data_IF_496447385138
#
_entry.id   IF_496447385138
#
_cell.length_a   1.000
_cell.length_b   1.000
_cell.length_c   1.000
_cell.angle_alpha   90.00
_cell.angle_beta   90.00
_cell.angle_gamma   90.00
#
_symmetry.space_group_name_H-M   'P 1'
#
loop_
_entity.id
_entity.type
_entity.pdbx_description
1 polymer ?
#
# COMPACT_ATOMS: atom_id res chain seq x y z
N UNK A 1 23.53 -27.27 29.72
CA UNK A 1 23.08 -26.73 28.39
C UNK A 1 21.44 -27.45 28.23
N UNK A 2 20.85 -28.27 29.69
CA UNK A 2 19.53 -28.40 29.00
C UNK A 2 18.02 -27.46 28.95
N UNK A 3 18.77 -26.49 29.80
CA UNK A 3 17.38 -25.45 29.92
C UNK A 3 17.52 -24.74 29.25
N UNK A 4 18.72 -24.06 28.29
CA UNK A 4 18.07 -23.37 27.07
C UNK A 4 17.55 -23.85 26.10
N UNK A 5 17.72 -25.18 25.52
CA UNK A 5 17.06 -26.05 24.63
C UNK A 5 15.62 -25.89 25.15
N UNK A 6 15.10 -26.03 25.68
CA UNK A 6 13.68 -26.14 26.66
C UNK A 6 13.00 -24.97 26.78
N UNK A 7 14.08 -23.95 27.01
CA UNK A 7 13.28 -22.33 26.35
C UNK A 7 13.04 -21.51 24.96
N UNK A 8 13.96 -22.27 24.27
CA UNK A 8 13.66 -22.07 23.12
C UNK A 8 12.88 -22.94 22.01
N UNK A 9 12.42 -24.27 22.95
CA UNK A 9 11.42 -24.99 22.02
C UNK A 9 10.33 -24.50 22.66
N UNK A 10 10.30 -23.73 23.91
CA UNK A 10 8.94 -22.82 24.61
C UNK A 10 8.52 -21.57 23.67
N UNK A 11 9.65 -20.91 23.28
CA UNK A 11 9.29 -19.78 22.29
C UNK A 11 8.88 -19.88 20.92
N UNK A 12 9.56 -21.39 20.35
CA UNK A 12 9.15 -21.99 19.13
C UNK A 12 7.41 -22.10 19.15
N UNK A 13 7.30 -22.99 20.22
CA UNK A 13 5.84 -23.11 20.30
C UNK A 13 4.85 -21.82 20.29
N UNK A 14 5.43 -21.05 21.09
CA UNK A 14 4.75 -19.80 21.28
C UNK A 14 4.49 -18.61 19.88
N UNK A 15 5.31 -19.03 19.20
CA UNK A 15 5.50 -18.15 17.96
C UNK A 15 5.06 -19.01 16.79
N UNK A 16 4.87 -20.69 17.21
CA UNK A 16 4.19 -21.04 15.97
C UNK A 16 2.80 -20.57 16.52
N UNK A 17 2.07 -21.06 18.00
CA UNK A 17 0.36 -20.26 17.74
C UNK A 17 0.26 -18.61 17.35
N UNK A 18 1.29 -18.14 17.65
CA UNK A 18 0.58 -15.98 16.98
C UNK A 18 1.02 -16.41 15.53
N UNK A 19 1.51 -17.12 14.64
CA UNK A 19 1.90 -17.37 13.18
C UNK A 19 0.42 -18.15 12.61
N UNK A 20 -0.36 -19.19 13.49
CA UNK A 20 -1.37 -19.92 12.92
C UNK A 20 -2.21 -18.52 13.79
N UNK A 21 -2.73 -18.04 14.85
CA UNK A 21 -3.58 -17.00 14.63
C UNK A 21 -3.45 -15.89 13.85
N UNK A 22 -2.37 -15.43 13.71
CA UNK A 22 -1.83 -14.10 12.42
C UNK A 22 -2.58 -15.18 11.24
N UNK A 23 -2.24 -15.95 10.80
CA UNK A 23 -2.41 -16.76 9.51
C UNK A 23 -4.07 -17.22 9.24
N UNK A 24 -5.06 -17.43 10.44
CA UNK A 24 -6.78 -17.41 10.90
C UNK A 24 -7.30 -16.01 10.66
N UNK A 25 -6.49 -14.84 11.08
CA UNK A 25 -7.65 -13.69 10.64
C UNK A 25 -6.85 -13.28 9.89
N UNK A 26 -5.50 -13.75 8.63
CA UNK A 26 -5.70 -13.40 7.09
C UNK A 26 -6.52 -13.51 6.54
N UNK A 27 -7.28 -15.16 6.54
CA UNK A 27 -8.01 -15.94 6.26
C UNK A 27 -7.34 -17.41 5.47
N UNK A 28 -7.99 -18.20 5.35
CA UNK A 28 -7.27 -19.47 4.86
C UNK A 28 -6.66 -20.18 3.67
N UNK A 29 -7.05 -18.66 2.90
CA UNK A 29 -6.97 -18.64 0.99
C UNK A 29 -5.76 -17.56 0.78
N UNK A 30 -5.69 -16.59 1.20
CA UNK A 30 -4.88 -15.51 0.93
C UNK A 30 -3.54 -15.81 1.51
N UNK A 31 -2.44 -15.80 0.51
CA UNK A 31 -0.91 -15.52 0.54
C UNK A 31 -0.94 -14.02 1.30
N UNK A 32 -0.36 -13.94 2.22
CA UNK A 32 0.11 -12.29 2.58
C UNK A 32 0.54 -11.56 1.53
N UNK A 33 1.58 -12.68 1.42
CA UNK A 33 2.43 -12.17 0.09
C UNK A 33 1.81 -11.56 -0.97
N UNK A 34 0.74 -12.31 -1.86
CA UNK A 34 -0.04 -12.13 -2.70
C UNK A 34 -0.55 -10.97 -2.64
N UNK A 35 -1.50 -10.98 -1.44
CA UNK A 35 -1.99 -9.43 -0.74
C UNK A 35 -1.45 -8.17 -0.91
N UNK A 36 0.12 -8.24 -0.35
CA UNK A 36 0.90 -6.72 -0.17
C UNK A 36 1.21 -6.82 -1.10
N UNK A 37 1.86 -7.36 -2.24
CA UNK A 37 2.27 -7.18 -3.31
C UNK A 37 1.45 -6.94 -4.23
N UNK A 38 0.35 -7.64 -4.21
CA UNK A 38 -0.93 -6.94 -4.76
C UNK A 38 -1.22 -5.12 -4.82
N UNK A 39 -1.78 -4.98 -3.48
CA UNK A 39 -1.73 -3.31 -3.10
C UNK A 39 -0.44 -2.46 -3.54
N UNK A 40 0.71 -3.44 -2.92
CA UNK A 40 1.73 -2.33 -3.42
C UNK A 40 2.23 -2.22 -5.26
N UNK A 41 1.59 -3.49 -6.16
CA UNK A 41 1.57 -2.96 -7.49
C UNK A 41 0.15 -1.76 -8.29
N UNK A 42 -0.82 -1.89 -7.03
CA UNK A 42 -2.36 -1.12 -7.41
C UNK A 42 -1.55 0.23 -7.06
N UNK A 43 -0.81 0.31 -5.79
CA UNK A 43 -0.24 1.92 -5.55
C UNK A 43 0.43 2.46 -6.61
N UNK A 44 1.59 1.97 -6.61
CA UNK A 44 2.25 2.04 -8.26
C UNK A 44 1.84 2.47 -9.66
N UNK A 45 0.87 1.93 -9.95
CA UNK A 45 -0.27 2.15 -10.78
C UNK A 45 -0.83 3.54 -10.61
N UNK A 46 -1.61 3.73 -9.48
CA UNK A 46 -1.84 4.50 -9.43
C UNK A 46 -1.39 5.65 -9.23
N UNK A 47 0.49 6.18 -8.61
CA UNK A 47 1.12 7.02 -8.84
C UNK A 47 1.13 6.97 -10.08
N UNK A 48 1.66 6.09 -10.77
CA UNK A 48 2.26 6.25 -12.28
C UNK A 48 1.27 7.35 -12.74
N UNK A 49 0.05 6.91 -13.10
CA UNK A 49 -1.15 7.35 -13.87
C UNK A 49 -1.46 8.97 -13.11
N UNK A 50 -1.77 9.55 -12.10
CA UNK A 50 -1.98 10.06 -11.06
C UNK A 50 -0.79 11.45 -11.44
N UNK A 51 0.91 10.86 -11.51
CA UNK A 51 1.82 11.55 -11.87
C UNK A 51 2.06 12.36 -13.75
N UNK A 52 1.36 10.78 -14.70
CA UNK A 52 1.17 11.35 -15.81
C UNK A 52 0.05 12.33 -15.77
N UNK A 53 -0.77 12.32 -15.50
CA UNK A 53 -1.95 13.35 -15.20
C UNK A 53 -1.47 14.81 -14.20
N UNK A 54 -0.76 14.72 -13.88
CA UNK A 54 -0.26 15.91 -13.46
C UNK A 54 0.78 16.68 -14.52
N UNK A 55 1.51 15.93 -14.95
CA UNK A 55 2.34 16.42 -15.81
C UNK A 55 1.45 16.78 -17.18
N UNK A 56 0.14 16.22 -17.40
CA UNK A 56 -0.93 16.81 -18.91
C UNK A 56 -1.30 18.21 -18.41
N UNK A 57 -1.81 18.33 -16.81
CA UNK A 57 -2.47 19.33 -16.81
C UNK A 57 -1.19 20.62 -16.01
N UNK A 58 -0.26 20.35 -15.67
CA UNK A 58 0.81 21.22 -15.85
C UNK A 58 0.80 21.86 -17.22
N UNK A 59 0.86 20.73 -18.53
CA UNK A 59 0.95 21.82 -19.78
C UNK A 59 -0.12 21.85 -20.06
N UNK A 60 -1.02 21.95 -19.72
CA UNK A 60 -2.90 22.46 -19.98
C UNK A 60 -2.49 23.63 -19.59
N UNK A 61 -2.20 23.95 -18.16
CA UNK A 61 -2.11 25.21 -17.53
C UNK A 61 -1.36 26.17 -17.74
N UNK A 62 -0.27 25.92 -18.84
CA UNK A 62 0.80 26.04 -19.26
C UNK A 62 0.08 27.10 -21.18
N UNK A 63 -0.72 25.79 -21.48
CA UNK A 63 -1.39 25.95 -23.14
C UNK A 63 -2.28 27.14 -22.69
N UNK A 64 -3.02 27.16 -21.38
CA UNK A 64 -4.59 28.10 -20.77
C UNK A 64 -3.91 29.22 -20.31
N UNK A 65 -2.98 29.62 -20.00
CA UNK A 65 -2.31 30.75 -19.18
C UNK A 65 -2.57 30.87 -18.15
N UNK A 66 -2.88 29.94 -17.10
CA UNK A 66 -4.02 29.43 -16.20
C UNK A 66 -2.82 28.77 -14.74
N UNK A 67 -2.82 28.79 -13.93
CA UNK A 67 -2.57 28.05 -12.73
C UNK A 67 -2.94 26.83 -13.08
N UNK A 68 -2.03 25.76 -12.10
CA UNK A 68 -2.49 24.26 -11.99
C UNK A 68 -3.69 24.17 -10.95
N UNK A 69 -3.65 25.39 -10.30
CA UNK A 69 -4.90 25.15 -9.07
C UNK A 69 -5.99 25.41 -9.35
N UNK A 70 -6.09 26.47 -10.29
CA UNK A 70 -8.08 26.81 -11.38
C UNK A 70 -7.88 25.45 -12.10
N UNK A 71 -6.74 25.19 -13.02
CA UNK A 71 -7.44 24.28 -13.68
C UNK A 71 -7.96 22.70 -12.74
N UNK A 72 -7.26 22.39 -11.25
CA UNK A 72 -8.02 21.41 -10.66
C UNK A 72 -9.17 22.15 -10.18
N UNK A 73 -9.47 22.74 -9.91
CA UNK A 73 -10.79 23.62 -9.51
C UNK A 73 -12.33 23.37 -10.45
N UNK A 74 -11.87 23.60 -11.64
CA UNK A 74 -12.51 24.02 -12.93
C UNK A 74 -12.43 21.79 -13.30
N UNK A 75 -11.92 21.40 -13.11
CA UNK A 75 -12.60 19.64 -13.01
C UNK A 75 -12.76 19.10 -11.81
N UNK A 76 -12.74 19.91 -10.53
CA UNK A 76 -13.26 19.07 -9.45
C UNK A 76 -12.19 18.21 -8.60
N UNK A 77 -10.83 18.42 -9.33
CA UNK A 77 -9.83 18.09 -8.32
C UNK A 77 -9.47 18.57 -7.22
N UNK A 78 -10.36 19.58 -6.86
CA UNK A 78 -10.05 20.20 -5.40
C UNK A 78 -9.70 19.20 -4.47
N UNK A 79 -8.73 19.69 -2.97
CA UNK A 79 -8.57 18.94 -2.32
C UNK A 79 -9.25 18.39 -0.92
N UNK A 80 -10.53 17.46 -1.74
CA UNK A 80 -11.11 17.08 -0.42
C UNK A 80 -10.85 15.58 -0.92
N UNK A 81 -9.37 15.35 -0.30
CA UNK A 81 -9.06 14.24 0.87
C UNK A 81 -8.19 14.46 1.61
#
# INVERSE_FOLDING_TARGET
MSSKKTDIKARALALQAEIDELKSKLGKDVVAEVVVNKHIKLLHQYNEAKDATQILIGRLAAARQTTVKNLHEEYGLGAED
#
